data_IF_675650771795
#
_entry.id   IF_675650771795
#
_cell.length_a   1.000
_cell.length_b   1.000
_cell.length_c   1.000
_cell.angle_alpha   90.00
_cell.angle_beta   90.00
_cell.angle_gamma   90.00
#
_symmetry.space_group_name_H-M   'P 1'
#
loop_
_entity.id
_entity.type
_entity.pdbx_description
1 polymer ?
#
# COMPACT_ATOMS: atom_id res chain seq x y z
N UNK A 1 -8.19 38.65 -54.71
CA UNK A 1 -8.44 38.89 -53.24
C UNK A 1 -9.21 38.99 -52.40
N UNK A 2 -10.25 37.96 -51.89
CA UNK A 2 -11.10 38.28 -50.70
C UNK A 2 -11.19 37.98 -49.16
N UNK A 3 -10.45 38.83 -48.39
CA UNK A 3 -10.87 38.87 -47.16
C UNK A 3 -11.89 39.28 -46.84
N UNK A 4 -12.70 38.26 -46.04
CA UNK A 4 -14.31 38.28 -45.90
C UNK A 4 -14.20 39.06 -44.21
N UNK A 5 -13.91 40.21 -43.99
CA UNK A 5 -13.83 40.71 -42.87
C UNK A 5 -14.69 39.36 -41.73
N UNK A 6 -13.46 38.59 -40.67
CA UNK A 6 -14.10 38.08 -39.29
C UNK A 6 -15.07 39.06 -38.91
N UNK A 7 -16.59 38.83 -38.61
CA UNK A 7 -17.13 39.93 -37.63
C UNK A 7 -16.74 39.41 -36.50
N UNK A 8 -16.64 40.18 -35.35
CA UNK A 8 -17.21 39.53 -33.82
C UNK A 8 -17.85 38.22 -33.40
N UNK A 9 -18.79 38.77 -34.37
CA UNK A 9 -20.58 37.54 -34.22
C UNK A 9 -19.55 35.99 -34.62
N UNK A 10 -18.55 36.29 -35.74
CA UNK A 10 -18.49 34.97 -36.06
C UNK A 10 -17.21 34.26 -35.31
N UNK A 11 -16.39 35.16 -34.54
CA UNK A 11 -15.58 34.66 -33.89
C UNK A 11 -16.54 34.12 -32.63
N UNK A 12 -17.23 34.81 -31.60
CA UNK A 12 -17.80 34.33 -30.42
C UNK A 12 -18.75 32.84 -31.21
N UNK A 13 -19.19 32.95 -32.47
CA UNK A 13 -19.25 31.64 -32.74
C UNK A 13 -18.56 30.31 -32.88
N UNK A 14 -17.18 30.88 -33.45
CA UNK A 14 -16.12 29.72 -33.73
C UNK A 14 -15.70 29.41 -31.96
N UNK A 15 -15.24 30.35 -31.26
CA UNK A 15 -15.43 30.01 -29.68
C UNK A 15 -16.03 29.33 -29.05
N UNK A 16 -17.35 29.73 -28.97
CA UNK A 16 -18.30 28.40 -28.46
C UNK A 16 -18.77 27.52 -29.06
N UNK A 17 -18.33 26.87 -30.48
CA UNK A 17 -18.55 26.24 -31.02
C UNK A 17 -17.44 24.63 -30.53
N UNK A 18 -15.95 25.43 -30.48
CA UNK A 18 -14.85 24.73 -30.34
C UNK A 18 -14.60 24.23 -28.51
N UNK A 19 -15.17 24.95 -27.81
CA UNK A 19 -15.73 25.03 -26.21
C UNK A 19 -16.43 23.97 -26.21
N UNK A 20 -17.05 23.45 -26.80
CA UNK A 20 -18.37 22.54 -26.95
C UNK A 20 -18.23 21.28 -27.21
N UNK A 21 -17.15 21.42 -28.55
CA UNK A 21 -16.77 20.31 -28.97
C UNK A 21 -15.34 19.66 -27.88
N UNK A 22 -14.26 20.83 -27.61
CA UNK A 22 -14.15 20.29 -26.74
C UNK A 22 -13.95 19.71 -25.24
N UNK A 23 -15.22 20.55 -24.63
CA UNK A 23 -16.20 19.89 -24.07
C UNK A 23 -16.72 18.69 -23.87
N UNK A 24 -17.37 18.36 -25.23
CA UNK A 24 -17.54 16.80 -25.47
C UNK A 24 -16.47 15.73 -26.15
N UNK A 25 -15.46 15.91 -26.35
CA UNK A 25 -14.22 15.06 -26.49
C UNK A 25 -13.99 14.59 -25.18
N UNK A 26 -13.69 15.63 -24.29
CA UNK A 26 -13.34 15.09 -23.09
C UNK A 26 -14.16 14.40 -22.43
N UNK A 27 -15.64 14.46 -22.34
CA UNK A 27 -16.11 13.63 -21.34
C UNK A 27 -16.67 12.70 -22.11
N UNK A 28 -16.28 12.35 -23.11
CA UNK A 28 -15.70 10.98 -24.06
C UNK A 28 -14.84 10.04 -23.50
N UNK A 29 -14.00 10.51 -22.48
CA UNK A 29 -12.92 9.80 -22.18
C UNK A 29 -12.68 8.97 -20.86
N UNK A 30 -13.77 9.05 -19.62
CA UNK A 30 -13.93 8.11 -18.91
C UNK A 30 -14.23 6.86 -19.26
N UNK A 31 -13.21 6.15 -20.07
CA UNK A 31 -13.17 4.68 -19.76
C UNK A 31 -12.19 4.48 -18.63
N UNK A 32 -13.66 4.11 -17.25
CA UNK A 32 -13.33 3.80 -16.09
C UNK A 32 -12.20 2.72 -15.88
N UNK A 33 -11.26 2.66 -15.06
CA UNK A 33 -10.20 1.93 -15.22
C UNK A 33 -10.65 0.70 -14.74
N UNK A 34 -12.10 0.96 -13.85
CA UNK A 34 -12.15 -0.33 -13.01
C UNK A 34 -13.59 -1.26 -13.77
N UNK A 35 -14.02 -0.95 -14.67
CA UNK A 35 -14.93 -2.20 -15.46
C UNK A 35 -14.09 -3.67 -15.96
N UNK A 36 -12.69 -3.62 -15.84
CA UNK A 36 -11.76 -4.84 -15.69
C UNK A 36 -11.83 -5.35 -14.61
N UNK A 37 -12.41 -4.85 -13.05
CA UNK A 37 -12.04 -5.25 -11.55
C UNK A 37 -13.58 -6.40 -11.71
N UNK A 38 -14.42 -6.14 -12.00
CA UNK A 38 -15.98 -7.05 -11.82
C UNK A 38 -15.76 -8.47 -12.19
N UNK A 39 -14.57 -9.13 -13.54
CA UNK A 39 -14.96 -10.59 -13.66
C UNK A 39 -14.25 -11.13 -13.09
N UNK A 40 -12.22 -10.28 -11.94
CA UNK A 40 -11.84 -10.91 -11.36
C UNK A 40 -12.31 -11.15 -10.06
N UNK A 41 -13.14 -10.23 -9.69
CA UNK A 41 -13.85 -10.33 -8.15
C UNK A 41 -14.63 -12.23 -8.37
N UNK A 42 -15.50 -11.86 -9.54
CA UNK A 42 -16.15 -13.41 -9.19
C UNK A 42 -15.42 -14.49 -9.40
N UNK A 43 -13.95 -14.40 -9.91
CA UNK A 43 -13.23 -15.47 -9.63
C UNK A 43 -12.69 -15.61 -8.47
N UNK A 44 -12.47 -14.30 -7.39
CA UNK A 44 -11.88 -15.13 -5.98
C UNK A 44 -13.14 -15.28 -5.23
N UNK A 45 -14.28 -14.67 -5.40
CA UNK A 45 -15.77 -15.18 -5.05
C UNK A 45 -15.85 -17.03 -5.14
N UNK A 46 -15.27 -17.68 -6.18
CA UNK A 46 -15.74 -18.87 -6.58
C UNK A 46 -14.71 -19.88 -6.17
N UNK A 47 -13.31 -19.46 -5.85
CA UNK A 47 -12.64 -20.12 -4.98
C UNK A 47 -12.94 -19.88 -3.45
N UNK A 48 -14.26 -20.37 -3.01
CA UNK A 48 -14.49 -20.75 -1.70
C UNK A 48 -13.30 -21.53 -1.05
N UNK A 49 -12.58 -21.49 0.12
CA UNK A 49 -11.54 -22.32 0.82
C UNK A 49 -12.80 -23.33 1.76
N UNK A 50 -13.66 -23.14 1.66
CA UNK A 50 -14.88 -24.35 1.90
C UNK A 50 -14.49 -25.85 1.53
N UNK A 51 -13.64 -25.88 0.26
CA UNK A 51 -13.38 -27.15 -0.24
C UNK A 51 -12.03 -27.86 -0.27
N UNK A 52 -11.46 -27.20 0.91
CA UNK A 52 -10.11 -27.29 1.38
C UNK A 52 -9.74 -28.27 2.49
N UNK A 53 -10.37 -29.58 2.50
CA UNK A 53 -10.97 -30.88 3.34
C UNK A 53 -9.04 -31.26 3.84
N UNK A 54 -8.41 -30.64 4.60
CA UNK A 54 -7.25 -30.19 5.60
C UNK A 54 -6.58 -28.63 5.47
N UNK A 55 -6.95 -27.96 5.35
CA UNK A 55 -6.76 -26.10 5.64
C UNK A 55 -7.53 -26.60 6.73
N UNK A 56 -6.77 -26.47 8.27
CA UNK A 56 -6.99 -25.92 9.32
C UNK A 56 -6.72 -24.30 9.51
N UNK A 57 -7.70 -23.82 9.34
CA UNK A 57 -7.45 -22.32 9.73
C UNK A 57 -6.55 -22.19 11.03
N UNK A 58 -5.03 -21.87 11.07
CA UNK A 58 -4.56 -21.61 11.64
C UNK A 58 -5.25 -20.26 12.52
N UNK A 59 -6.02 -20.22 13.15
CA UNK A 59 -6.73 -19.55 14.01
C UNK A 59 -5.75 -19.42 15.35
N UNK A 60 -5.18 -18.72 16.09
CA UNK A 60 -4.78 -18.80 17.13
C UNK A 60 -3.34 -18.96 17.24
N UNK A 61 -2.11 -18.78 17.60
CA UNK A 61 -0.99 -18.63 17.90
C UNK A 61 0.00 -20.17 17.32
N UNK A 62 0.70 -19.51 15.82
CA UNK A 62 1.76 -20.03 15.43
C UNK A 62 2.91 -18.62 15.21
N UNK A 63 4.49 -18.96 15.33
CA UNK A 63 5.04 -18.36 15.94
C UNK A 63 5.33 -17.22 16.02
N UNK A 64 6.04 -16.47 17.21
CA UNK A 64 6.75 -15.15 16.81
C UNK A 64 7.35 -15.27 16.59
N UNK A 65 8.08 -15.85 15.37
CA UNK A 65 9.38 -15.93 14.99
C UNK A 65 9.91 -15.14 14.35
N UNK A 66 9.42 -13.84 14.65
CA UNK A 66 10.23 -12.31 14.20
C UNK A 66 11.22 -12.24 15.64
N UNK A 67 10.44 -12.63 16.50
CA UNK A 67 10.97 -12.60 18.05
C UNK A 67 12.67 -13.35 18.73
N UNK A 68 12.54 -14.17 17.49
CA UNK A 68 13.60 -14.65 17.34
C UNK A 68 14.30 -14.52 16.38
N UNK A 69 14.71 -13.54 15.24
CA UNK A 69 15.25 -12.94 14.37
C UNK A 69 16.05 -12.33 15.26
N UNK A 70 17.23 -12.06 14.69
CA UNK A 70 18.34 -11.02 15.31
C UNK A 70 17.86 -9.56 14.96
N UNK A 71 18.50 -9.01 15.60
CA UNK A 71 17.97 -7.36 15.37
C UNK A 71 19.27 -6.63 14.54
N UNK A 72 18.04 -6.44 13.66
CA UNK A 72 18.53 -5.85 12.31
C UNK A 72 18.61 -4.02 12.17
N UNK A 73 19.97 -3.98 12.09
CA UNK A 73 19.73 -2.59 11.21
C UNK A 73 19.42 -1.90 10.37
N UNK A 74 19.41 -2.63 9.32
CA UNK A 74 19.42 -2.24 7.90
C UNK A 74 20.12 -1.01 7.24
N UNK A 75 20.12 -0.89 6.36
CA UNK A 75 21.28 -0.54 5.23
C UNK A 75 21.05 1.73 5.17
N UNK A 76 20.45 2.02 5.99
CA UNK A 76 20.43 3.03 6.44
C UNK A 76 21.19 3.97 7.37
N UNK A 77 21.45 4.53 7.53
CA UNK A 77 22.41 5.19 8.38
C UNK A 77 22.13 6.18 9.68
N UNK A 78 20.87 6.30 9.74
CA UNK A 78 20.27 7.25 11.26
C UNK A 78 20.27 5.95 12.38
N UNK A 79 20.26 6.85 13.56
CA UNK A 79 20.90 6.18 15.01
C UNK A 79 19.54 6.15 15.85
N UNK A 80 18.25 5.82 15.32
CA UNK A 80 17.12 5.61 16.16
C UNK A 80 16.80 4.34 16.87
N UNK A 81 17.14 5.05 18.35
CA UNK A 81 17.02 3.55 19.36
C UNK A 81 15.47 3.26 19.24
N UNK A 82 15.83 1.71 19.25
CA UNK A 82 14.93 0.71 19.34
C UNK A 82 15.11 -0.52 20.05
N UNK A 83 14.66 -1.23 20.26
CA UNK A 83 14.12 -2.85 21.64
C UNK A 83 14.03 -3.71 20.18
N UNK A 84 14.71 -4.94 20.59
CA UNK A 84 14.83 -6.20 20.12
C UNK A 84 14.94 -7.21 20.96
N UNK A 85 13.95 -8.24 20.66
CA UNK A 85 13.97 -9.17 21.72
C UNK A 85 15.33 -10.13 21.77
N UNK A 86 15.89 -10.56 22.75
CA UNK A 86 17.03 -11.14 22.61
C UNK A 86 16.57 -12.67 23.50
N UNK A 87 16.59 -13.67 22.71
CA UNK A 87 16.47 -15.25 23.24
C UNK A 87 16.67 -15.67 24.00
N UNK A 88 18.58 -15.33 24.08
CA UNK A 88 19.20 -15.74 25.04
C UNK A 88 19.01 -15.26 26.66
N UNK A 89 19.02 -13.97 26.52
CA UNK A 89 18.68 -13.24 27.28
C UNK A 89 17.25 -13.36 28.31
N UNK A 90 16.64 -13.83 27.29
CA UNK A 90 14.78 -14.13 27.52
C UNK A 90 14.35 -12.48 27.86
N UNK A 91 15.04 -11.38 26.99
CA UNK A 91 14.69 -10.26 27.52
C UNK A 91 14.82 -9.63 26.29
N UNK A 92 14.32 -8.03 26.32
CA UNK A 92 14.55 -6.89 25.10
C UNK A 92 15.71 -5.80 25.86
N UNK A 93 16.70 -6.08 24.27
CA UNK A 93 17.59 -5.51 24.31
C UNK A 93 17.69 -3.94 23.78
N UNK A 94 18.22 -2.62 23.76
CA UNK A 94 18.25 -1.88 22.76
C UNK A 94 19.49 -2.18 21.95
N UNK A 95 18.46 -1.49 20.36
CA UNK A 95 19.60 -1.43 19.31
C UNK A 95 19.57 -0.40 18.88
N UNK A 96 20.77 0.61 17.68
CA UNK A 96 20.32 1.13 16.61
C UNK A 96 19.56 1.07 15.40
N UNK A 97 18.45 1.45 15.28
CA UNK A 97 17.91 1.30 13.73
C UNK A 97 18.32 2.44 12.91
N UNK A 98 18.36 1.89 11.90
CA UNK A 98 18.79 2.65 10.70
C UNK A 98 18.00 3.28 9.70
N UNK A 99 16.94 2.88 10.28
CA UNK A 99 15.59 3.81 9.44
C UNK A 99 15.08 3.50 8.59
N UNK A 100 15.77 2.13 7.69
CA UNK A 100 15.01 1.66 7.10
C UNK A 100 15.69 -0.28 6.91
N UNK A 101 14.88 -0.69 6.28
CA UNK A 101 15.27 -2.36 5.72
C UNK A 101 15.94 -3.02 7.14
N UNK A 102 14.73 -2.99 8.11
CA UNK A 102 14.84 -3.43 9.39
C UNK A 102 13.86 -5.38 9.02
N UNK A 103 13.61 -5.43 10.18
CA UNK A 103 12.96 -6.93 10.05
C UNK A 103 11.62 -6.65 11.75
N UNK A 104 10.81 -7.38 11.90
CA UNK A 104 10.03 -7.23 12.78
C UNK A 104 10.51 -7.34 14.18
N UNK A 105 11.61 -7.39 14.34
CA UNK A 105 12.19 -7.80 15.91
C UNK A 105 12.88 -6.59 16.04
N UNK A 106 11.80 -5.59 16.23
CA UNK A 106 12.01 -3.76 16.33
C UNK A 106 11.18 -2.97 16.77
N UNK A 107 11.41 -2.71 17.78
CA UNK A 107 10.09 -2.27 18.75
C UNK A 107 10.26 -0.47 19.30
N UNK A 108 9.56 0.22 19.51
CA UNK A 108 9.51 1.72 19.81
C UNK A 108 9.79 1.86 21.31
N UNK A 109 9.86 0.84 22.01
CA UNK A 109 9.43 0.53 23.15
C UNK A 109 9.83 -0.51 23.99
N UNK A 110 10.47 -0.55 25.07
CA UNK A 110 11.02 -1.96 26.02
C UNK A 110 9.46 -2.74 26.55
N UNK A 111 8.60 -1.68 26.71
CA UNK A 111 7.39 -2.62 27.28
C UNK A 111 6.53 -2.91 26.20
N UNK A 112 6.66 -2.05 24.69
CA UNK A 112 5.72 -3.34 23.55
C UNK A 112 6.92 -4.40 22.91
N UNK A 113 8.38 -3.92 23.44
CA UNK A 113 9.16 -5.35 22.48
C UNK A 113 8.40 -6.63 23.95
N UNK A 114 8.42 -6.35 25.49
CA UNK A 114 7.85 -7.46 26.43
C UNK A 114 6.33 -8.13 26.15
N UNK A 115 5.65 -6.91 25.75
CA UNK A 115 3.74 -7.51 25.55
C UNK A 115 4.48 -8.13 24.32
N UNK A 116 5.07 -8.52 23.47
CA UNK A 116 5.19 -8.85 21.96
C UNK A 116 5.58 -9.89 22.35
N UNK A 117 6.89 -10.31 22.80
CA UNK A 117 7.96 -11.55 22.69
C UNK A 117 8.06 -11.94 23.92
N UNK A 118 7.46 -11.62 25.33
CA UNK A 118 8.07 -12.39 26.51
C UNK A 118 7.26 -14.32 26.37
N UNK A 119 8.21 -14.62 26.26
CA UNK A 119 8.20 -16.08 26.99
C UNK A 119 8.37 -16.72 25.06
N UNK A 120 9.47 -16.19 24.70
CA UNK A 120 10.24 -16.37 23.01
C UNK A 120 10.93 -17.63 23.29
#
# INVERSE_FOLDING_TARGET
MLTKSVTIASLLLITFTMTTLLSLYITKAEARPWDLYDEVSDLFQAMTLDEVPGAKETKEKEPKDFCRMPARKGVCRALIPRWSYDAQQKDCVEFKFGGCDGNDNNFPSYKSCMAACKGM
#
